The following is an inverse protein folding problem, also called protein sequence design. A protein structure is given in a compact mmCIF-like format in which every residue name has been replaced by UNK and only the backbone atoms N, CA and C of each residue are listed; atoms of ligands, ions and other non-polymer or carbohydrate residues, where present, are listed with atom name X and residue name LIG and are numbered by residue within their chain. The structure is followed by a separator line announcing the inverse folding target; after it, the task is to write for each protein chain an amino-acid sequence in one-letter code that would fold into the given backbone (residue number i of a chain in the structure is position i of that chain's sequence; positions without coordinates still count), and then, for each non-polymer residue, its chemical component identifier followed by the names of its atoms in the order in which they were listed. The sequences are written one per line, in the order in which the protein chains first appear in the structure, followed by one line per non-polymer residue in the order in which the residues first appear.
data_IF_043907937845
#
_entry.id   IF_043907937845
#
_cell.length_a   1.000
_cell.length_b   1.000
_cell.length_c   1.000
_cell.angle_alpha   90.00
_cell.angle_beta   90.00
_cell.angle_gamma   90.00
#
_symmetry.space_group_name_H-M   'P 1'
#
loop_
_entity.id
_entity.type
_entity.pdbx_description
1 polymer ?
#
# COMPACT_ATOMS: atom_id res chain seq x y z
N UNK A 1 -13.74 -9.70 -15.30
CA UNK A 1 -13.18 -10.64 -15.91
C UNK A 1 -13.94 -10.74 -17.58
N UNK A 2 -12.90 -10.37 -18.23
CA UNK A 2 -13.57 -10.41 -19.75
C UNK A 2 -13.12 -11.43 -21.00
N UNK A 3 -14.12 -12.41 -21.07
CA UNK A 3 -13.90 -13.39 -21.74
C UNK A 3 -13.14 -13.11 -23.08
N UNK A 4 -11.88 -13.99 -23.00
CA UNK A 4 -10.68 -13.67 -24.12
C UNK A 4 -11.09 -15.18 -25.00
N UNK A 5 -12.08 -15.08 -25.95
CA UNK A 5 -12.06 -16.23 -26.76
C UNK A 5 -10.83 -16.07 -27.73
N UNK A 6 -9.43 -16.35 -27.64
CA UNK A 6 -8.42 -16.89 -28.57
C UNK A 6 -9.10 -17.91 -29.73
N UNK A 7 -9.42 -16.99 -30.85
CA UNK A 7 -9.13 -17.63 -32.27
C UNK A 7 -7.99 -18.10 -32.04
N UNK A 8 -7.73 -19.12 -32.32
CA UNK A 8 -6.64 -20.24 -32.51
C UNK A 8 -5.62 -19.92 -33.26
N UNK A 9 -5.50 -18.57 -34.45
CA UNK A 9 -4.81 -18.46 -34.96
C UNK A 9 -4.16 -16.55 -35.56
N UNK A 10 -4.20 -16.19 -34.26
CA UNK A 10 -3.84 -14.43 -34.35
C UNK A 10 -2.18 -15.01 -33.20
N UNK A 11 -1.59 -13.84 -34.52
CA UNK A 11 0.13 -13.47 -33.42
C UNK A 11 0.29 -12.39 -32.09
N UNK A 12 -0.54 -12.85 -31.54
CA UNK A 12 -0.74 -12.40 -30.02
C UNK A 12 0.22 -12.62 -29.31
N UNK A 13 1.01 -11.79 -28.40
CA UNK A 13 2.68 -12.18 -27.77
C UNK A 13 2.13 -12.56 -26.60
N UNK A 14 2.09 -14.18 -26.43
CA UNK A 14 1.50 -14.79 -25.08
C UNK A 14 2.44 -14.13 -24.00
N UNK A 15 3.69 -13.45 -23.99
CA UNK A 15 3.82 -12.37 -23.17
C UNK A 15 3.45 -11.78 -22.29
N UNK A 16 2.14 -10.95 -23.34
CA UNK A 16 1.34 -9.80 -22.74
C UNK A 16 0.02 -10.80 -22.21
N UNK A 17 -0.59 -11.62 -22.18
CA UNK A 17 -1.24 -12.17 -21.80
C UNK A 17 -0.82 -12.52 -20.14
N UNK A 18 0.36 -13.01 -20.28
CA UNK A 18 0.74 -13.45 -18.88
C UNK A 18 1.03 -12.15 -18.31
N UNK A 19 1.59 -10.91 -18.69
CA UNK A 19 1.64 -9.71 -18.33
C UNK A 19 0.22 -9.32 -17.58
N UNK A 20 -1.07 -9.37 -18.63
CA UNK A 20 -2.01 -9.24 -18.19
C UNK A 20 -2.70 -9.94 -16.99
N UNK A 21 -2.44 -11.29 -17.00
CA UNK A 21 -2.79 -11.74 -15.67
C UNK A 21 -2.04 -11.59 -14.28
N UNK A 22 -1.02 -11.62 -14.54
CA UNK A 22 -0.35 -10.94 -13.47
C UNK A 22 -0.87 -9.63 -12.44
N UNK A 23 -0.80 -8.59 -13.56
CA UNK A 23 -1.21 -7.29 -13.46
C UNK A 23 -2.47 -7.52 -12.61
N UNK A 24 -4.23 -8.27 -13.32
CA UNK A 24 -4.54 -8.63 -12.76
C UNK A 24 -5.06 -9.18 -11.58
N UNK A 25 -4.07 -10.23 -11.43
CA UNK A 25 -4.03 -10.64 -9.98
C UNK A 25 -3.33 -9.62 -9.20
N UNK A 26 -2.38 -8.85 -9.01
CA UNK A 26 -1.94 -8.02 -8.78
C UNK A 26 -2.83 -6.81 -7.76
N UNK A 27 -3.84 -6.49 -8.98
CA UNK A 27 -4.64 -5.88 -8.27
C UNK A 27 -5.95 -6.28 -7.96
N UNK A 28 -6.10 -7.55 -7.85
CA UNK A 28 -6.92 -8.15 -6.93
C UNK A 28 -6.81 -7.83 -5.35
N UNK A 29 -5.04 -8.54 -5.76
CA UNK A 29 -4.65 -8.55 -3.95
C UNK A 29 -4.38 -7.26 -3.51
N UNK A 30 -4.16 -6.12 -4.14
CA UNK A 30 -4.24 -5.21 -3.43
C UNK A 30 -5.22 -4.32 -2.93
N UNK A 31 -6.32 -4.60 -3.85
CA UNK A 31 -7.94 -4.68 -3.30
C UNK A 31 -8.28 -4.94 -1.98
N UNK A 32 -8.02 -6.69 -2.20
CA UNK A 32 -8.10 -6.86 -0.94
C UNK A 32 -7.51 -6.91 0.56
N UNK A 33 -5.89 -6.26 0.21
CA UNK A 33 -5.39 -5.09 1.61
C UNK A 33 -6.02 -4.47 1.93
N UNK A 34 -6.36 -3.29 0.98
CA UNK A 34 -6.97 -2.20 1.01
C UNK A 34 -8.16 -2.38 1.83
N UNK A 35 -9.02 -3.30 1.57
CA UNK A 35 -10.61 -4.27 2.55
C UNK A 35 -10.16 -4.45 3.88
N UNK A 36 -9.14 -5.25 3.69
CA UNK A 36 -8.73 -5.83 4.99
C UNK A 36 -8.17 -4.71 5.97
N UNK A 37 -7.52 -3.79 5.48
CA UNK A 37 -7.25 -2.69 6.28
C UNK A 37 -8.63 -1.75 6.99
N UNK A 38 -9.34 -1.44 5.81
CA UNK A 38 -10.52 -0.93 6.28
C UNK A 38 -11.47 -1.52 7.10
N UNK A 39 -11.80 -3.16 6.98
CA UNK A 39 -12.17 -3.80 8.05
C UNK A 39 -11.45 -3.62 9.38
N UNK A 40 -10.06 -3.73 9.52
CA UNK A 40 -9.49 -3.28 10.80
C UNK A 40 -9.63 -1.95 11.07
N UNK A 41 -9.45 -1.12 10.39
CA UNK A 41 -9.89 0.50 11.18
C UNK A 41 -11.38 0.12 11.54
N UNK A 42 -12.49 -0.45 11.20
CA UNK A 42 -13.63 -0.51 12.27
C UNK A 42 -13.56 -0.53 13.75
N UNK A 43 -13.13 -1.50 14.25
CA UNK A 43 -13.15 -1.35 15.91
C UNK A 43 -12.64 -0.55 16.45
N UNK A 44 -11.42 0.55 15.62
CA UNK A 44 -10.54 1.61 16.22
C UNK A 44 -11.90 2.77 15.87
N UNK A 45 -12.08 3.45 15.09
CA UNK A 45 -13.18 4.48 14.72
C UNK A 45 -14.50 4.14 15.25
N UNK A 46 -15.03 3.24 16.02
CA UNK A 46 -16.76 3.22 17.19
C UNK A 46 -16.19 3.96 18.40
N UNK A 47 -14.43 3.47 18.79
CA UNK A 47 -14.17 4.17 19.99
C UNK A 47 -13.94 6.25 20.06
N UNK A 48 -14.34 6.50 18.67
CA UNK A 48 -13.27 7.69 18.43
C UNK A 48 -15.02 8.62 17.82
N UNK A 49 -16.31 7.84 17.18
CA UNK A 49 -17.11 8.36 17.21
C UNK A 49 -17.93 9.13 18.38
N UNK A 50 -17.39 8.79 19.75
CA UNK A 50 -18.27 9.94 20.87
C UNK A 50 -17.55 11.15 20.38
N UNK A 51 -16.57 11.58 19.58
CA UNK A 51 -16.31 13.03 19.03
C UNK A 51 -15.93 13.24 18.01
N UNK A 52 -17.09 13.68 17.51
CA UNK A 52 -17.19 14.40 15.51
C UNK A 52 -16.80 13.85 15.01
N UNK A 53 -17.69 14.10 13.67
CA UNK A 53 -17.35 13.67 12.26
C UNK A 53 -16.13 14.11 11.17
N UNK A 54 -15.54 13.54 10.47
CA UNK A 54 -15.15 14.10 9.18
C UNK A 54 -15.10 15.09 8.92
N UNK A 55 -13.84 15.91 8.59
CA UNK A 55 -13.32 16.80 7.57
C UNK A 55 -13.02 17.85 8.34
N UNK A 56 -11.90 17.94 8.56
CA UNK A 56 -10.75 19.05 8.91
C UNK A 56 -9.38 19.57 8.75
N UNK A 57 -9.15 19.35 7.48
CA UNK A 57 -8.08 20.37 7.06
C UNK A 57 -7.72 21.27 7.57
N UNK A 58 -6.69 21.07 8.29
CA UNK A 58 -5.91 21.87 9.16
C UNK A 58 -6.07 22.15 10.32
N UNK A 59 -4.81 22.05 11.25
CA UNK A 59 -4.58 22.04 12.70
C UNK A 59 -3.66 21.27 13.50
N UNK A 60 -2.37 21.58 13.15
CA UNK A 60 -1.84 21.29 14.13
C UNK A 60 -2.14 21.81 15.78
N UNK A 61 -2.24 21.11 16.43
CA UNK A 61 -2.17 21.75 18.05
C UNK A 61 -2.57 20.09 19.07
N UNK A 62 -1.33 19.87 19.85
CA UNK A 62 -1.96 19.59 21.21
C UNK A 62 -3.06 18.49 21.86
N UNK A 63 -2.16 16.89 22.15
CA UNK A 63 -1.26 17.02 23.22
C UNK A 63 -1.39 15.68 23.60
N UNK A 64 0.02 15.40 24.24
CA UNK A 64 0.64 13.81 24.92
C UNK A 64 -0.19 13.08 23.49
N UNK A 65 1.68 12.97 22.99
CA UNK A 65 2.07 11.70 22.35
C UNK A 65 1.63 10.36 23.29
N UNK A 66 0.42 9.53 23.60
CA UNK A 66 0.18 7.99 23.08
C UNK A 66 0.22 7.36 22.56
N UNK A 67 1.25 6.00 22.53
CA UNK A 67 2.12 5.69 20.97
C UNK A 67 0.51 4.85 20.46
N UNK A 68 -0.42 5.55 21.05
CA UNK A 68 -1.91 4.85 20.16
C UNK A 68 -2.08 5.37 18.68
N UNK A 69 -1.30 6.62 18.84
CA UNK A 69 -1.36 7.93 17.17
C UNK A 69 -0.68 7.44 16.34
N UNK A 70 0.91 6.98 16.60
CA UNK A 70 1.71 6.42 15.69
C UNK A 70 1.18 5.32 14.60
N UNK A 71 0.33 4.22 16.03
CA UNK A 71 -0.20 2.78 14.95
C UNK A 71 -0.86 3.22 13.71
N UNK A 72 -2.17 4.22 14.59
CA UNK A 72 -2.96 4.69 13.44
C UNK A 72 -2.59 5.54 12.44
N UNK A 73 -1.36 5.76 12.57
CA UNK A 73 -1.00 6.86 10.96
C UNK A 73 -0.39 5.59 10.38
N UNK A 74 0.21 5.01 10.77
CA UNK A 74 0.69 3.69 10.14
C UNK A 74 -0.34 2.80 9.09
N UNK A 75 -1.35 2.88 10.07
CA UNK A 75 -2.48 2.08 9.15
C UNK A 75 -3.14 2.98 7.76
N UNK A 76 -3.24 4.62 8.45
CA UNK A 76 -3.73 5.46 7.21
C UNK A 76 -2.83 5.07 6.14
N UNK A 77 -1.72 5.64 6.51
CA UNK A 77 -1.05 5.92 5.09
C UNK A 77 -0.54 4.14 4.50
N UNK A 78 -0.71 3.02 4.96
CA UNK A 78 -0.95 1.23 4.75
C UNK A 78 -2.18 1.83 3.98
N UNK A 79 -3.48 2.07 4.08
CA UNK A 79 -4.39 2.12 3.36
C UNK A 79 -4.44 3.13 2.31
N UNK A 80 -3.92 4.42 2.28
CA UNK A 80 -3.75 5.37 1.38
C UNK A 80 -2.42 4.52 -0.02
N UNK A 81 -1.72 4.21 0.59
CA UNK A 81 -0.68 3.58 0.27
C UNK A 81 -1.57 1.88 -1.18
N UNK A 82 -2.17 1.50 -0.69
CA UNK A 82 -3.16 0.35 -0.95
C UNK A 82 -4.09 0.78 -2.02
N UNK A 83 -4.59 1.77 -1.67
CA UNK A 83 -5.59 2.02 -2.56
C UNK A 83 -4.80 3.23 -3.83
N UNK A 84 -3.84 3.75 -3.30
CA UNK A 84 -2.43 4.50 -4.58
C UNK A 84 -2.07 3.15 -5.55
N UNK A 85 -1.67 2.33 -5.15
CA UNK A 85 -1.20 1.17 -5.70
C UNK A 85 -2.12 0.28 -6.77
N UNK A 86 -3.10 0.35 -6.47
CA UNK A 86 -4.97 -0.31 -6.95
C UNK A 86 -5.00 0.59 -8.13
N UNK A 87 -4.92 2.27 -7.78
CA UNK A 87 -5.60 2.95 -9.12
C UNK A 87 -4.14 2.94 -9.79
N UNK A 88 -3.03 2.56 -9.79
CA UNK A 88 -1.54 2.62 -10.46
C UNK A 88 -2.00 1.07 -11.30
N UNK A 89 -2.03 0.08 -11.23
CA UNK A 89 -2.38 -1.08 -11.56
C UNK A 89 -3.48 -1.31 -12.33
N UNK A 90 -4.72 -0.10 -12.16
CA UNK A 90 -6.13 -0.43 -13.12
C UNK A 90 -5.58 0.34 -14.03
N UNK A 91 -4.66 1.62 -13.98
CA UNK A 91 -4.31 2.41 -15.15
C UNK A 91 -3.34 1.57 -15.97
N UNK A 92 -2.59 0.79 -15.83
CA UNK A 92 -1.89 -0.23 -16.33
C UNK A 92 -2.58 -1.39 -17.04
N UNK A 93 -3.71 -1.87 -16.13
CA UNK A 93 -4.56 -2.36 -16.76
C UNK A 93 -5.31 -2.20 -17.75
N UNK A 94 -5.68 -1.14 -17.62
CA UNK A 94 -6.70 -0.26 -19.09
C UNK A 94 -5.63 0.02 -19.94
N UNK A 95 -4.46 0.22 -19.63
CA UNK A 95 -3.54 0.28 -21.02
C UNK A 95 -3.14 -0.92 -21.74
N UNK A 96 -2.91 -2.20 -20.87
CA UNK A 96 -2.82 -3.37 -21.75
C UNK A 96 -4.05 -4.06 -22.32
N UNK A 97 -4.86 -3.53 -21.82
CA UNK A 97 -6.22 -3.91 -22.56
C UNK A 97 -6.41 -3.31 -23.70
N UNK A 98 -6.45 -1.81 -24.02
CA UNK A 98 -5.89 -0.79 -25.05
C UNK A 98 -5.07 -1.51 -25.75
N UNK A 99 -4.24 -1.62 -25.75
CA UNK A 99 -3.10 -2.37 -26.22
C UNK A 99 -3.08 -3.91 -27.14
N UNK A 100 -4.15 -4.86 -26.09
CA UNK A 100 -4.19 -5.74 -26.68
C UNK A 100 -5.76 -5.89 -27.88
N UNK A 101 -6.78 -4.43 -27.51
CA UNK A 101 -7.91 -4.50 -28.76
C UNK A 101 -7.15 -3.99 -29.40
N UNK A 102 -6.34 -2.97 -29.69
CA UNK A 102 -6.20 -2.17 -31.10
C UNK A 102 -4.62 -2.85 -31.87
N UNK A 103 -4.04 -4.36 -31.15
CA UNK A 103 -3.02 -4.57 -31.54
C UNK A 103 -3.16 -4.97 -33.27
N UNK A 104 -4.72 -5.03 -33.21
CA UNK A 104 -4.99 -6.17 -34.87
C UNK A 104 -5.79 -5.20 -35.91
N UNK A 105 -5.81 -3.88 -35.18
CA UNK A 105 -6.70 -2.75 -35.96
C UNK A 105 -6.09 -1.16 -36.21
N UNK A 106 -4.98 -1.24 -35.72
CA UNK A 106 -4.21 0.20 -36.06
C UNK A 106 -3.04 0.18 -35.43
N UNK A 107 -1.62 0.36 -35.81
CA UNK A 107 -0.77 0.43 -35.11
C UNK A 107 -1.00 2.32 -34.47
N UNK A 108 -1.63 3.14 -35.37
CA UNK A 108 -1.55 4.79 -34.71
C UNK A 108 -2.61 4.78 -33.58
N UNK A 109 -3.67 3.75 -33.45
CA UNK A 109 -4.29 4.35 -32.04
C UNK A 109 -3.96 3.11 -31.09
N UNK A 110 -2.71 2.50 -31.35
CA UNK A 110 -2.27 1.67 -30.01
C UNK A 110 -0.99 2.90 -29.38
N UNK A 111 -0.16 3.67 -30.40
CA UNK A 111 0.44 4.34 -30.22
C UNK A 111 -0.54 5.67 -29.73
N UNK A 112 -0.92 6.15 -30.31
CA UNK A 112 -1.97 7.36 -29.59
C UNK A 112 -2.42 6.90 -27.90
N UNK A 113 -2.76 5.77 -27.71
CA UNK A 113 -3.18 5.21 -26.66
C UNK A 113 -2.04 5.22 -25.38
N UNK A 114 -1.27 4.93 -25.82
CA UNK A 114 0.02 4.97 -25.10
C UNK A 114 0.65 5.97 -24.67
N UNK A 115 0.81 6.90 -25.57
CA UNK A 115 1.11 8.44 -25.45
C UNK A 115 0.51 9.31 -24.35
N UNK A 116 -0.71 8.64 -23.98
CA UNK A 116 -1.91 9.06 -22.98
C UNK A 116 -1.72 8.34 -21.60
N UNK A 117 -1.06 7.25 -21.83
CA UNK A 117 -1.08 6.55 -20.76
C UNK A 117 0.31 6.41 -20.28
N UNK A 118 1.52 6.44 -20.73
CA UNK A 118 2.98 7.07 -20.46
C UNK A 118 3.04 8.37 -19.20
N UNK A 119 2.34 9.46 -19.49
CA UNK A 119 2.33 10.74 -19.17
C UNK A 119 1.69 10.56 -17.74
N UNK A 120 0.64 9.83 -17.32
CA UNK A 120 -0.60 9.57 -16.57
C UNK A 120 0.34 8.70 -15.62
N UNK A 121 0.88 7.11 -15.83
CA UNK A 121 2.10 6.47 -15.49
C UNK A 121 3.19 7.14 -14.71
N UNK A 122 3.83 8.24 -15.22
CA UNK A 122 4.71 8.98 -14.17
C UNK A 122 4.18 9.63 -14.05
N UNK A 123 3.29 10.12 -13.85
CA UNK A 123 3.03 10.86 -12.17
C UNK A 123 2.84 10.85 -11.40
N UNK A 124 1.76 8.96 -12.02
CA UNK A 124 1.38 8.30 -11.30
C UNK A 124 2.89 7.39 -10.16
N UNK A 125 3.74 6.87 -11.32
CA UNK A 125 5.30 6.71 -10.45
C UNK A 125 5.93 7.53 -9.40
N UNK A 126 5.70 8.61 -9.86
CA UNK A 126 6.06 9.92 -9.13
C UNK A 126 5.52 9.69 -7.72
N UNK A 127 4.03 9.74 -7.58
CA UNK A 127 3.38 9.49 -6.47
C UNK A 127 3.48 8.84 -5.55
N UNK A 128 3.65 6.87 -6.18
CA UNK A 128 3.97 5.79 -5.56
C UNK A 128 5.85 5.93 -5.01
N UNK A 129 6.31 6.67 -5.71
CA UNK A 129 7.43 6.81 -5.22
C UNK A 129 8.06 8.14 -3.87
N UNK A 130 7.11 8.88 -3.76
CA UNK A 130 7.34 9.75 -2.85
C UNK A 130 6.25 9.03 -1.63
N UNK A 131 5.25 8.27 -1.84
CA UNK A 131 4.53 7.70 -0.90
C UNK A 131 5.49 6.38 -0.11
N UNK A 132 5.73 5.33 -1.33
CA UNK A 132 6.83 4.09 -0.58
C UNK A 132 8.33 4.69 0.35
N UNK A 133 8.67 5.98 -0.27
CA UNK A 133 9.54 6.87 0.57
C UNK A 133 9.10 7.17 1.73
N UNK A 134 7.74 7.67 2.25
CA UNK A 134 7.09 8.29 3.53
C UNK A 134 6.67 7.02 4.16
N UNK A 135 6.43 6.03 3.75
CA UNK A 135 6.18 4.46 4.45
C UNK A 135 7.82 3.84 4.43
N UNK A 136 8.74 3.67 3.97
CA UNK A 136 9.87 3.47 4.62
C UNK A 136 10.18 3.93 5.49
N UNK A 137 10.30 5.85 5.13
CA UNK A 137 10.70 6.84 6.27
C UNK A 137 10.39 6.38 7.59
N UNK A 138 8.95 6.24 7.72
CA UNK A 138 8.44 5.78 9.11
C UNK A 138 8.72 4.34 9.57
N UNK A 139 8.89 3.47 8.93
CA UNK A 139 9.18 1.70 9.53
C UNK A 139 10.69 1.96 9.91
N UNK A 140 11.50 3.15 9.39
CA UNK A 140 12.84 3.38 10.06
C UNK A 140 13.60 4.02 11.32
N UNK A 141 12.90 4.95 11.52
CA UNK A 141 12.26 5.49 12.78
C UNK A 141 11.63 4.58 13.63
N UNK A 142 10.45 3.85 13.46
CA UNK A 142 9.63 2.83 14.56
C UNK A 142 11.04 1.66 14.58
N UNK A 143 11.66 1.46 13.73
CA UNK A 143 12.62 -0.02 14.01
C UNK A 143 13.79 0.16 15.00
N UNK A 144 14.43 1.30 14.85
CA UNK A 144 15.21 1.75 16.20
C UNK A 144 14.56 2.43 17.20
N UNK A 145 13.71 2.65 17.07
CA UNK A 145 12.84 3.05 18.60
C UNK A 145 12.44 1.53 19.34
N UNK A 146 11.91 0.63 18.74
CA UNK A 146 11.32 -0.68 18.65
C UNK A 146 12.57 -1.53 19.32
N UNK A 147 13.57 -1.46 18.43
CA UNK A 147 14.81 -2.04 19.02
C UNK A 147 15.49 -1.59 20.50
N UNK A 148 15.30 -0.52 20.67
CA UNK A 148 15.64 0.15 21.51
C UNK A 148 14.88 -0.03 23.21
N UNK A 149 13.37 -0.35 22.98
CA UNK A 149 12.82 -0.34 24.06
C UNK A 149 12.84 -2.10 24.19
N UNK A 150 13.16 -3.17 23.21
CA UNK A 150 13.33 -4.44 23.58
C UNK A 150 14.64 -4.54 24.42
N UNK A 151 15.81 -3.92 24.00
CA UNK A 151 16.83 -3.70 25.02
C UNK A 151 17.09 -3.41 26.46
N UNK A 152 16.00 -2.12 26.53
CA UNK A 152 15.53 -1.55 27.86
C UNK A 152 15.02 -2.80 28.42
N UNK A 153 14.22 -2.91 28.35
CA UNK A 153 13.26 -4.73 28.92
C UNK A 153 14.23 -5.83 29.18
N UNK A 154 15.15 -6.19 28.09
CA UNK A 154 16.04 -7.17 28.25
C UNK A 154 16.78 -7.03 29.46
N UNK A 155 17.43 -5.49 29.64
CA UNK A 155 18.26 -4.83 30.60
C UNK A 155 17.44 -5.12 32.29
N UNK A 156 16.21 -5.06 32.00
CA UNK A 156 15.47 -4.69 33.36
C UNK A 156 15.38 -5.85 33.78
N UNK A 157 15.53 -6.91 32.75
CA UNK A 157 15.15 -8.72 33.51
C UNK A 157 16.49 -9.07 33.66
N UNK A 158 17.39 -8.61 33.32
CA UNK A 158 18.98 -9.02 33.68
C UNK A 158 19.04 -8.49 35.17
N UNK A 159 18.75 -7.41 35.27
CA UNK A 159 19.03 -7.11 36.35
C UNK A 159 18.35 -7.64 37.71
N UNK A 160 16.91 -7.61 37.74
CA UNK A 160 15.91 -8.32 38.08
C UNK A 160 16.29 -9.67 38.58
N UNK A 161 17.09 -10.61 37.70
CA UNK A 161 17.00 -11.92 37.70
C UNK A 161 18.74 -12.05 38.39
N UNK A 162 19.44 -11.01 38.81
CA UNK A 162 21.19 -11.23 39.13
C UNK A 162 20.33 -10.61 41.14
N UNK A 163 19.27 -9.70 41.15
CA UNK A 163 18.62 -9.15 42.20
C UNK A 163 17.77 -10.37 43.32
N UNK A 164 17.61 -11.56 42.02
CA UNK A 164 16.96 -12.46 42.78
C UNK A 164 18.01 -13.64 42.89
N UNK A 165 19.22 -13.81 42.35
CA UNK A 165 20.13 -14.36 42.68
C UNK A 165 20.73 -14.02 43.91
N UNK A 166 21.31 -13.34 44.37
CA UNK A 166 21.66 -12.17 45.36
C UNK A 166 21.13 -12.35 46.91
N UNK A 167 19.46 -12.52 46.58
CA UNK A 167 18.52 -13.02 47.60
C UNK A 167 17.99 -14.62 47.92
N UNK A 168 18.97 -15.73 47.54
CA UNK A 168 19.19 -16.40 47.20
C UNK A 168 19.99 -17.08 47.96
N UNK A 169 21.22 -16.85 47.98
CA UNK A 169 22.66 -17.17 49.02
C UNK A 169 22.63 -16.21 50.29
#
# INVERSE_FOLDING_TARGET
MVELQLEKDDKVPEALLVVFAVCTTLLVTVHLVALMISTCILPNMEAISSGEGAASIHGVQAVNESPHDKMRLCVEMAWVCSTGLGIILFLVEIGILCWVKFFERSQNAAIASTVIVIPAGVLFVIFSLVFYRKLMAHKYELHEEGLRELEDLAHALSNDNETHRLNVV
#
